data_IF_898240342803
#
_entry.id   IF_898240342803
#
_cell.length_a   1.000
_cell.length_b   1.000
_cell.length_c   1.000
_cell.angle_alpha   90.00
_cell.angle_beta   90.00
_cell.angle_gamma   90.00
#
_symmetry.space_group_name_H-M   'P 1'
#
loop_
_entity.id
_entity.type
_entity.pdbx_description
1 polymer ?
#
# COMPACT_ATOMS: atom_id res chain seq x y z
N UNK A 1 9.63 -0.20 1.69
CA UNK A 1 8.56 1.14 1.32
C UNK A 1 8.41 1.48 2.54
N UNK A 2 7.07 0.84 3.13
CA UNK A 2 6.43 1.48 4.21
C UNK A 2 7.87 1.60 5.74
N UNK A 3 8.57 1.07 5.98
CA UNK A 3 9.27 1.33 7.06
C UNK A 3 10.10 2.94 6.69
N UNK A 4 10.74 2.19 5.47
CA UNK A 4 11.44 3.43 4.88
C UNK A 4 10.60 4.75 4.99
N UNK A 5 9.71 5.25 4.48
CA UNK A 5 8.32 6.30 4.24
C UNK A 5 8.50 6.39 5.86
N UNK A 6 8.44 5.58 6.70
CA UNK A 6 7.86 6.02 8.50
C UNK A 6 9.16 6.81 9.18
N UNK A 7 10.84 6.33 8.48
CA UNK A 7 12.17 6.92 8.90
C UNK A 7 12.05 8.60 8.47
N UNK A 8 11.91 8.22 7.05
CA UNK A 8 11.72 9.84 6.62
C UNK A 8 10.53 10.40 6.81
N UNK A 9 10.01 10.26 8.02
CA UNK A 9 8.75 10.86 8.60
C UNK A 9 7.64 10.88 7.58
N UNK A 10 7.47 10.63 7.04
CA UNK A 10 6.24 10.42 5.73
C UNK A 10 5.13 9.38 6.17
N UNK A 11 4.02 10.14 6.25
CA UNK A 11 2.82 8.79 6.18
C UNK A 11 2.75 8.23 5.15
N UNK A 12 2.20 6.86 5.43
CA UNK A 12 2.18 5.92 3.97
C UNK A 12 0.92 4.68 4.80
N UNK A 13 0.20 4.45 3.53
CA UNK A 13 -0.89 3.31 3.37
C UNK A 13 -0.72 2.55 2.38
N UNK A 14 -0.94 0.67 3.21
CA UNK A 14 -1.19 -0.02 1.95
C UNK A 14 -2.51 -0.35 1.57
N UNK A 15 -2.51 -0.13 0.50
CA UNK A 15 -3.95 -0.48 -0.61
C UNK A 15 -3.90 -1.26 -1.71
N UNK A 16 -5.19 -2.22 -1.32
CA UNK A 16 -5.16 -3.03 -2.88
C UNK A 16 -6.59 -2.49 -3.96
N UNK A 17 -7.11 -1.33 -3.32
CA UNK A 17 -7.99 -0.76 -4.29
C UNK A 17 -8.25 -0.08 -5.55
N UNK A 18 -6.56 0.02 -5.68
CA UNK A 18 -6.38 0.21 -7.37
C UNK A 18 -6.02 -0.67 -7.83
N UNK A 19 -5.94 -2.16 -7.66
CA UNK A 19 -6.39 -3.26 -8.42
C UNK A 19 -7.57 -3.04 -9.23
N UNK A 20 -8.64 -2.75 -8.22
CA UNK A 20 -9.77 -2.78 -9.46
C UNK A 20 -10.13 -2.00 -10.70
N UNK A 21 -8.85 -0.29 -10.09
CA UNK A 21 -9.46 0.41 -11.98
C UNK A 21 -7.68 -0.46 -12.72
N UNK A 22 -6.50 -0.93 -12.25
CA UNK A 22 -5.97 -1.05 -13.06
C UNK A 22 -5.29 -2.54 -13.59
N UNK A 23 -6.34 -3.39 -13.05
CA UNK A 23 -6.58 -4.53 -13.82
C UNK A 23 -7.40 -4.79 -14.19
N UNK A 24 -8.24 -4.09 -15.01
CA UNK A 24 -9.65 -3.94 -15.06
C UNK A 24 -9.96 -4.02 -16.91
N UNK A 25 -10.37 -5.11 -17.18
CA UNK A 25 -10.66 -5.81 -18.19
C UNK A 25 -9.86 -5.60 -19.57
N UNK A 26 -9.60 -5.49 -20.89
CA UNK A 26 -9.05 -5.53 -21.89
C UNK A 26 -8.40 -4.11 -22.41
N UNK A 27 -8.78 -2.91 -21.77
CA UNK A 27 -8.59 -1.89 -21.50
C UNK A 27 -7.15 -1.34 -20.94
N UNK A 28 -6.04 -1.58 -21.14
CA UNK A 28 -4.68 -1.46 -20.54
C UNK A 28 -4.42 -0.13 -20.98
N UNK A 29 -5.12 0.92 -20.75
CA UNK A 29 -4.10 2.66 -21.09
C UNK A 29 -4.28 3.13 -19.82
N UNK A 30 -5.04 2.56 -18.54
CA UNK A 30 -4.72 3.18 -17.29
C UNK A 30 -3.28 3.01 -16.82
N UNK A 31 -3.15 1.42 -17.19
CA UNK A 31 -2.02 0.47 -16.71
C UNK A 31 -1.05 1.00 -17.11
N UNK A 32 -0.88 0.82 -18.57
CA UNK A 32 -0.03 1.51 -19.44
C UNK A 32 0.92 2.59 -19.48
N UNK A 33 -0.24 3.76 -18.95
CA UNK A 33 0.04 4.82 -18.22
C UNK A 33 0.78 5.42 -16.97
N UNK A 34 0.21 4.31 -16.09
CA UNK A 34 0.99 4.33 -14.98
C UNK A 34 2.42 3.28 -15.01
N UNK A 35 2.83 3.13 -15.93
CA UNK A 35 4.22 2.58 -16.45
C UNK A 35 4.22 1.14 -15.87
N UNK A 36 2.98 0.32 -16.05
CA UNK A 36 2.93 -1.07 -15.64
C UNK A 36 3.50 -1.74 -17.21
N UNK A 37 4.48 -3.18 -17.11
CA UNK A 37 4.74 -3.52 -18.82
C UNK A 37 3.63 -4.31 -18.85
N UNK A 38 3.81 -5.05 -20.00
CA UNK A 38 2.71 -5.84 -20.54
C UNK A 38 3.25 -7.34 -19.87
N UNK A 39 1.75 -7.77 -19.59
CA UNK A 39 1.86 -9.03 -19.07
C UNK A 39 1.92 -9.19 -17.49
N UNK A 40 2.40 -7.89 -16.98
CA UNK A 40 2.02 -7.81 -15.46
C UNK A 40 0.78 -6.94 -15.13
N UNK A 41 0.76 -7.57 -13.67
CA UNK A 41 -0.67 -7.04 -13.34
C UNK A 41 -0.49 -5.88 -11.70
N UNK A 42 -1.22 -5.04 -11.20
CA UNK A 42 -0.70 -4.85 -9.89
C UNK A 42 -1.26 -5.87 -9.01
N UNK A 43 -0.46 -6.19 -8.00
CA UNK A 43 -0.89 -6.77 -7.24
C UNK A 43 -1.49 -5.62 -5.40
N UNK A 44 -0.44 -4.47 -5.60
CA UNK A 44 -0.44 -3.70 -4.33
C UNK A 44 0.09 -2.34 -4.63
N UNK A 45 -0.55 -0.90 -4.02
CA UNK A 45 -0.37 0.32 -3.62
C UNK A 45 0.60 0.58 -2.84
N UNK A 46 1.10 1.56 -2.13
CA UNK A 46 1.54 1.95 -1.36
C UNK A 46 1.87 4.06 -1.89
N UNK A 47 -0.14 4.23 -0.92
CA UNK A 47 0.31 5.70 -0.54
C UNK A 47 1.40 6.42 0.06
N UNK A 48 2.22 7.46 -0.21
CA UNK A 48 3.07 8.15 0.63
C UNK A 48 2.59 9.45 0.56
N UNK A 49 2.86 10.10 1.79
CA UNK A 49 2.84 11.77 1.85
C UNK A 49 2.81 12.44 3.16
N UNK A 50 2.97 13.55 3.32
CA UNK A 50 2.48 14.34 4.96
C UNK A 50 1.17 14.07 5.20
N UNK A 51 1.15 13.16 6.42
CA UNK A 51 -0.50 13.48 7.50
C UNK A 51 -0.99 14.83 7.03
N UNK A 52 -2.16 14.92 7.07
CA UNK A 52 -2.80 15.84 7.00
C UNK A 52 -3.41 16.51 8.50
N UNK A 53 -2.61 17.95 8.29
CA UNK A 53 -2.54 18.66 9.99
C UNK A 53 -3.61 18.50 11.08
N UNK A 54 -4.96 18.16 10.69
CA UNK A 54 -6.18 17.52 11.25
C UNK A 54 -5.77 16.31 11.42
N UNK A 55 -5.24 15.09 10.93
CA UNK A 55 -4.64 14.00 11.10
C UNK A 55 -3.33 13.26 11.46
N UNK A 56 -2.91 14.06 12.14
CA UNK A 56 -1.58 13.69 12.60
C UNK A 56 -1.49 12.00 12.93
N UNK A 57 -0.84 11.25 12.07
CA UNK A 57 -0.59 9.70 12.63
C UNK A 57 -0.19 9.86 13.78
N UNK A 58 -0.55 9.05 14.19
CA UNK A 58 -0.85 8.54 15.83
C UNK A 58 -0.66 6.95 15.65
N UNK A 59 0.23 6.45 16.54
CA UNK A 59 1.05 4.91 15.97
C UNK A 59 -0.49 4.59 17.78
N UNK A 60 -1.67 3.84 16.93
CA UNK A 60 -2.68 3.23 18.07
C UNK A 60 -1.91 2.01 18.90
N UNK A 61 -2.40 1.70 19.89
CA UNK A 61 -1.97 0.55 20.52
C UNK A 61 -1.59 -0.63 19.66
N UNK A 62 -0.85 -1.34 19.80
CA UNK A 62 -0.59 -2.58 19.51
C UNK A 62 -1.53 -4.04 19.63
N UNK A 63 -2.51 -3.84 19.07
CA UNK A 63 -3.25 -5.18 19.14
C UNK A 63 -2.48 -6.17 18.88
N UNK A 64 -2.28 -7.42 19.82
CA UNK A 64 -2.16 -8.93 19.51
C UNK A 64 -2.71 -9.17 18.15
N UNK A 65 -2.29 -9.95 17.21
CA UNK A 65 -2.84 -9.99 16.28
C UNK A 65 -2.22 -11.30 15.55
N UNK A 66 -3.11 -12.78 15.25
CA UNK A 66 -2.39 -13.70 14.94
C UNK A 66 -1.52 -14.70 16.26
N UNK A 67 -1.77 -16.13 16.26
CA UNK A 67 -0.61 -16.64 17.31
C UNK A 67 0.77 -17.24 16.42
N UNK A 68 1.45 -17.38 17.46
CA UNK A 68 2.82 -17.80 16.99
C UNK A 68 2.94 -18.89 18.08
N UNK A 69 2.93 -20.57 16.88
CA UNK A 69 2.92 -21.28 17.71
C UNK A 69 4.90 -22.07 17.79
N UNK A 70 5.04 -22.30 18.56
CA UNK A 70 6.52 -23.08 18.19
C UNK A 70 6.58 -24.70 18.55
N UNK A 71 7.19 -25.26 17.64
CA UNK A 71 6.99 -26.79 17.54
C UNK A 71 8.48 -26.83 17.69
N UNK A 72 8.43 -27.82 19.08
CA UNK A 72 9.91 -28.54 19.58
C UNK A 72 10.41 -29.50 18.61
#
# INVERSE_FOLDING_TARGET
MILEATELGLGSCYIVSPTLALNAGNDRALAQEAGIPDGYQLQCAVIIGYAAAENKFTVGERTPKGSVNYVD
#
